data_IF_458948697563
#
_entry.id   IF_458948697563
#
_cell.length_a   1.000
_cell.length_b   1.000
_cell.length_c   1.000
_cell.angle_alpha   90.00
_cell.angle_beta   90.00
_cell.angle_gamma   90.00
#
_symmetry.space_group_name_H-M   'P 1'
#
loop_
_entity.id
_entity.type
_entity.pdbx_description
1 polymer ?
#
# COMPACT_ATOMS: atom_id res chain seq x y z
N UNK A 1 -9.16 28.73 8.39
CA UNK A 1 -10.24 27.71 9.17
C UNK A 1 -9.90 26.66 8.83
N UNK A 2 -8.96 25.70 9.59
CA UNK A 2 -7.64 24.67 9.40
C UNK A 2 -8.20 23.97 11.12
N UNK A 3 -9.26 23.68 10.90
CA UNK A 3 -9.24 23.16 12.43
C UNK A 3 -9.97 21.31 12.18
N UNK A 4 -8.37 21.01 11.56
CA UNK A 4 -8.13 19.46 11.63
C UNK A 4 -8.31 18.90 13.06
N UNK A 5 -9.11 18.10 12.80
CA UNK A 5 -9.15 16.61 13.69
C UNK A 5 -7.79 16.73 14.87
N UNK A 6 -7.30 17.49 15.08
CA UNK A 6 -6.79 17.43 16.54
C UNK A 6 -7.28 17.68 17.85
N UNK A 7 -8.33 18.62 17.37
CA UNK A 7 -9.27 19.09 18.46
C UNK A 7 -10.18 18.76 19.36
N UNK A 8 -10.29 17.50 18.94
CA UNK A 8 -11.57 16.39 19.13
C UNK A 8 -10.85 15.31 20.53
N UNK A 9 -9.43 15.22 20.60
CA UNK A 9 -8.93 14.12 21.56
C UNK A 9 -7.88 14.80 22.34
N UNK A 10 -7.30 16.33 22.07
CA UNK A 10 -6.69 16.27 23.19
C UNK A 10 -7.48 18.09 24.22
N UNK A 11 -6.63 17.37 24.96
CA UNK A 11 -7.55 18.62 26.22
C UNK A 11 -6.47 20.24 25.79
N UNK A 12 -6.60 21.10 25.39
CA UNK A 12 -6.25 22.76 25.36
C UNK A 12 -4.78 22.69 25.88
N UNK A 13 -4.92 21.95 27.11
CA UNK A 13 -3.20 22.10 27.53
C UNK A 13 -1.97 21.53 27.88
N UNK A 14 -2.25 20.65 27.29
CA UNK A 14 -0.85 19.22 27.23
C UNK A 14 -0.02 19.91 25.96
N UNK A 15 1.22 20.63 26.13
CA UNK A 15 1.71 20.46 24.92
C UNK A 15 2.67 19.59 24.60
N UNK A 16 1.49 18.86 23.20
CA UNK A 16 2.13 18.00 22.73
C UNK A 16 3.23 17.48 21.84
N UNK A 17 4.21 17.01 22.30
CA UNK A 17 5.40 16.63 21.70
C UNK A 17 5.16 15.51 20.55
N UNK A 18 5.25 15.96 19.13
CA UNK A 18 5.21 14.95 18.79
C UNK A 18 5.88 13.54 19.06
N UNK A 19 5.68 12.12 18.58
CA UNK A 19 6.67 10.87 19.16
C UNK A 19 7.70 11.35 18.42
N UNK A 20 8.87 10.34 18.42
CA UNK A 20 10.10 10.27 17.77
C UNK A 20 10.16 8.73 17.64
N UNK A 21 11.51 8.36 16.94
CA UNK A 21 12.05 6.82 17.32
C UNK A 21 12.24 6.69 18.78
N UNK A 22 12.64 7.25 19.16
CA UNK A 22 13.13 7.26 20.50
C UNK A 22 12.03 6.66 21.72
N UNK A 23 10.71 7.69 21.23
CA UNK A 23 9.41 7.94 21.99
C UNK A 23 8.76 6.30 21.53
N UNK A 24 8.54 6.03 20.46
CA UNK A 24 7.99 5.02 19.65
C UNK A 24 8.84 3.54 20.49
N UNK A 25 10.14 3.60 20.24
CA UNK A 25 10.97 2.19 21.22
C UNK A 25 10.89 2.31 22.85
N UNK A 26 10.49 3.20 23.55
CA UNK A 26 10.51 3.48 24.69
C UNK A 26 8.80 2.26 24.77
N UNK A 27 7.76 3.11 23.76
CA UNK A 27 6.31 2.39 24.02
C UNK A 27 6.26 0.71 24.05
N UNK A 28 7.39 0.91 22.67
CA UNK A 28 7.01 -0.81 22.16
C UNK A 28 7.65 -1.72 23.32
N UNK A 29 6.95 -2.81 24.33
CA UNK A 29 7.61 -3.47 25.20
C UNK A 29 8.10 -4.47 24.15
N UNK A 30 9.27 -4.95 24.40
CA UNK A 30 10.01 -5.77 23.75
C UNK A 30 9.38 -7.03 23.34
N UNK A 31 9.53 -6.88 21.79
CA UNK A 31 8.92 -7.68 21.04
C UNK A 31 7.88 -7.58 20.75
N UNK A 32 6.94 -6.57 21.06
CA UNK A 32 5.88 -6.45 20.42
C UNK A 32 6.06 -5.86 18.99
N UNK A 33 7.44 -5.40 18.81
CA UNK A 33 7.18 -4.44 16.78
C UNK A 33 6.81 -6.22 15.98
N UNK A 34 7.73 -7.26 16.94
CA UNK A 34 7.83 -9.15 16.24
C UNK A 34 6.28 -9.38 16.06
N UNK A 35 5.46 -9.16 17.12
CA UNK A 35 4.22 -9.76 16.83
C UNK A 35 3.71 -8.59 15.84
N UNK A 36 3.54 -7.35 15.64
CA UNK A 36 2.95 -6.90 14.45
C UNK A 36 3.52 -7.20 12.97
N UNK A 37 4.50 -7.79 13.03
CA UNK A 37 5.43 -8.28 11.50
C UNK A 37 4.24 -8.81 10.87
N UNK A 38 3.25 -9.59 11.36
CA UNK A 38 3.09 -10.74 10.56
C UNK A 38 1.56 -9.78 10.04
N UNK A 39 0.83 -8.88 10.83
CA UNK A 39 -0.16 -8.16 10.37
C UNK A 39 0.63 -6.76 9.11
N UNK A 40 1.37 -6.72 9.34
CA UNK A 40 2.82 -5.75 8.59
C UNK A 40 2.99 -6.17 6.98
N UNK A 41 2.97 -7.40 7.18
CA UNK A 41 3.16 -8.76 5.77
C UNK A 41 1.67 -8.46 4.99
N UNK A 42 1.23 -8.72 6.03
CA UNK A 42 -0.49 -8.89 4.95
C UNK A 42 -1.27 -7.35 4.42
N UNK A 43 -1.54 -6.76 5.44
CA UNK A 43 -2.22 -5.36 5.77
C UNK A 43 -0.97 -3.96 5.32
N UNK A 44 0.09 -4.44 5.83
CA UNK A 44 1.52 -3.13 5.34
C UNK A 44 1.65 -3.47 3.30
N UNK A 45 1.50 -4.47 2.96
CA UNK A 45 1.66 -4.98 1.95
C UNK A 45 0.86 -3.72 0.62
N UNK A 46 -0.35 -3.93 1.09
CA UNK A 46 -1.32 -3.05 0.39
C UNK A 46 -0.84 -1.86 0.25
N UNK A 47 -0.32 -1.31 1.02
CA UNK A 47 0.60 0.39 1.09
C UNK A 47 1.69 0.55 0.39
N UNK A 48 2.79 -0.45 0.65
CA UNK A 48 3.39 -0.78 -0.32
C UNK A 48 3.32 -0.68 -2.04
N UNK A 49 2.24 -1.52 -2.07
CA UNK A 49 1.91 -1.87 -3.81
C UNK A 49 1.05 -0.68 -4.39
N UNK A 50 0.15 -0.10 -3.54
CA UNK A 50 -0.17 1.28 -4.00
C UNK A 50 1.28 2.67 -4.63
N UNK A 51 1.87 2.48 -3.72
CA UNK A 51 3.66 3.63 -3.47
C UNK A 51 4.08 2.54 -5.08
N UNK A 52 4.23 1.53 -4.91
CA UNK A 52 5.40 0.44 -5.89
C UNK A 52 4.60 0.69 -7.53
N UNK A 53 3.34 -0.01 -7.47
CA UNK A 53 2.90 0.54 -8.73
C UNK A 53 2.54 1.58 -9.74
N UNK A 54 2.70 2.90 -8.86
CA UNK A 54 2.90 4.26 -9.22
C UNK A 54 3.94 4.45 -10.23
N UNK A 55 5.05 3.44 -9.56
CA UNK A 55 6.65 4.07 -10.28
C UNK A 55 6.79 3.91 -11.52
N UNK A 56 7.02 4.31 -12.27
CA UNK A 56 7.37 4.69 -14.26
C UNK A 56 7.79 3.05 -14.60
N UNK A 57 8.94 2.67 -13.54
CA UNK A 57 9.31 1.48 -14.13
C UNK A 57 7.96 0.30 -13.89
N UNK A 58 7.27 0.38 -13.12
CA UNK A 58 6.44 -0.51 -13.25
C UNK A 58 5.17 -0.89 -14.00
N UNK A 59 4.74 0.11 -14.91
CA UNK A 59 3.89 0.74 -15.78
C UNK A 59 3.61 -0.66 -16.60
N UNK A 60 4.52 -1.08 -16.91
CA UNK A 60 4.39 -2.59 -17.91
C UNK A 60 3.53 -3.69 -17.18
N UNK A 61 3.59 -3.69 -15.94
CA UNK A 61 2.86 -4.42 -14.85
C UNK A 61 1.51 -3.75 -15.08
N UNK A 62 1.25 -2.75 -14.97
CA UNK A 62 -0.53 -1.74 -14.82
C UNK A 62 -0.99 -1.99 -16.20
N UNK A 63 -0.56 -1.67 -17.00
CA UNK A 63 -0.48 -1.97 -18.64
C UNK A 63 -0.94 -3.74 -18.94
N UNK A 64 -0.70 -4.47 -18.04
CA UNK A 64 -0.79 -5.83 -18.42
C UNK A 64 -2.32 -6.18 -17.10
N UNK A 65 -2.06 -5.64 -16.02
CA UNK A 65 -3.38 -5.55 -15.16
C UNK A 65 -4.76 -5.33 -16.03
N UNK A 66 -5.00 -4.02 -16.58
CA UNK A 66 -5.26 -3.40 -17.32
C UNK A 66 -5.89 -4.17 -18.39
N UNK A 67 -4.93 -4.85 -19.37
CA UNK A 67 -5.11 -5.77 -20.04
C UNK A 67 -5.91 -6.75 -20.48
N UNK A 68 -5.97 -7.35 -18.95
CA UNK A 68 -6.56 -8.99 -18.62
C UNK A 68 -8.23 -8.11 -17.89
N UNK A 69 -8.24 -7.19 -17.13
CA UNK A 69 -9.44 -6.74 -16.77
C UNK A 69 -10.51 -6.42 -17.95
N UNK A 70 -9.59 -5.51 -19.12
CA UNK A 70 -10.85 -5.31 -20.35
C UNK A 70 -11.44 -6.78 -20.89
N UNK A 71 -10.61 -7.29 -20.40
CA UNK A 71 -10.25 -9.12 -21.73
C UNK A 71 -11.80 -9.81 -21.23
N UNK A 72 -11.51 -10.12 -19.39
CA UNK A 72 -12.59 -10.41 -18.58
C UNK A 72 -13.73 -9.82 -19.01
N UNK A 73 -14.01 -8.94 -19.56
CA UNK A 73 -15.48 -7.47 -19.73
C UNK A 73 -15.78 -7.29 -20.96
N UNK A 74 -14.60 -8.11 -22.33
CA UNK A 74 -15.17 -8.02 -23.31
C UNK A 74 -15.25 -6.12 -23.58
N UNK A 75 -14.93 -5.28 -22.54
CA UNK A 75 -15.53 -4.05 -22.64
C UNK A 75 -14.21 -3.14 -23.01
N UNK A 76 -13.74 -2.40 -23.49
CA UNK A 76 -12.36 -1.27 -23.72
C UNK A 76 -12.99 -0.45 -22.93
N UNK A 77 -11.87 -0.26 -21.88
CA UNK A 77 -11.89 0.89 -20.73
C UNK A 77 -12.16 2.17 -21.51
N UNK A 78 -10.75 2.76 -22.24
CA UNK A 78 -11.01 3.50 -22.79
C UNK A 78 -10.05 3.38 -24.47
N UNK A 79 -10.25 4.29 -25.31
CA UNK A 79 -9.12 3.97 -27.02
C UNK A 79 -7.18 4.69 -26.21
N UNK A 80 -7.72 6.13 -24.99
CA UNK A 80 -6.34 6.94 -24.76
C UNK A 80 -6.87 6.86 -23.51
N UNK A 81 -5.26 6.11 -22.72
CA UNK A 81 -5.63 6.65 -21.28
C UNK A 81 -4.59 7.69 -20.98
N UNK A 82 -5.21 8.61 -20.38
CA UNK A 82 -3.67 9.98 -20.23
C UNK A 82 -2.92 9.77 -18.82
N UNK A 83 -3.27 8.91 -17.95
CA UNK A 83 -3.08 8.73 -16.77
C UNK A 83 -3.15 7.60 -15.84
N UNK A 84 -2.79 7.04 -15.12
CA UNK A 84 -2.79 5.78 -14.06
C UNK A 84 -2.27 6.01 -12.86
N UNK A 85 -3.42 5.73 -11.91
CA UNK A 85 -3.32 5.91 -10.52
C UNK A 85 -3.07 4.83 -9.53
N UNK A 86 -2.45 4.25 -8.92
CA UNK A 86 -3.17 2.85 -7.30
C UNK A 86 -3.32 4.18 -6.19
N UNK A 87 -4.35 3.71 -5.44
CA UNK A 87 -4.35 4.38 -4.00
C UNK A 87 -5.19 3.60 -3.31
N UNK A 88 -4.48 3.90 -1.97
CA UNK A 88 -5.70 2.31 -0.93
C UNK A 88 -7.23 2.80 -0.76
N UNK A 89 -7.89 2.08 -0.92
CA UNK A 89 -8.84 2.20 -0.19
C UNK A 89 -9.58 1.81 0.88
N UNK A 90 -10.60 1.39 1.31
CA UNK A 90 -11.25 0.69 2.97
C UNK A 90 -11.29 2.45 3.87
N UNK A 91 -12.54 2.00 4.61
CA UNK A 91 -13.01 3.09 5.55
C UNK A 91 -11.96 2.77 6.77
N UNK A 92 -11.45 1.39 6.57
CA UNK A 92 -9.97 1.42 8.07
C UNK A 92 -8.61 2.49 7.18
N UNK A 93 -8.50 2.52 5.96
CA UNK A 93 -7.25 3.22 6.19
C UNK A 93 -7.32 5.03 6.11
N UNK A 94 -6.02 4.94 7.10
CA UNK A 94 -6.02 6.43 6.94
C UNK A 94 -5.22 6.92 6.06
N UNK A 95 -4.76 6.78 4.84
CA UNK A 95 -4.65 7.01 3.61
C UNK A 95 -5.55 7.28 2.40
N UNK A 96 -6.85 7.54 2.85
CA UNK A 96 -8.18 7.36 2.38
C UNK A 96 -8.28 8.67 1.91
N UNK A 97 -8.48 8.99 0.77
CA UNK A 97 -8.26 10.14 0.34
C UNK A 97 -9.74 10.29 -0.65
N UNK A 98 -10.97 11.12 0.09
CA UNK A 98 -12.06 11.11 -0.54
C UNK A 98 -12.35 11.86 -1.94
N UNK A 99 -10.86 12.91 -2.25
CA UNK A 99 -11.14 13.38 -3.53
C UNK A 99 -11.45 13.07 -4.70
N UNK A 100 -10.73 11.79 -4.80
CA UNK A 100 -10.56 11.49 -6.09
C UNK A 100 -11.87 10.24 -6.42
N UNK A 101 -12.81 10.53 -5.35
CA UNK A 101 -13.79 9.65 -5.49
C UNK A 101 -15.03 10.17 -6.10
N UNK A 102 -15.30 11.97 -5.97
CA UNK A 102 -16.12 12.69 -6.17
C UNK A 102 -16.80 12.72 -7.62
N UNK A 103 -16.22 12.20 -8.66
CA UNK A 103 -16.75 12.20 -10.09
C UNK A 103 -16.00 11.05 -10.95
N UNK A 104 -16.73 9.50 -10.55
CA UNK A 104 -15.78 8.60 -11.21
C UNK A 104 -16.95 7.44 -11.34
N UNK A 105 -16.95 6.98 -12.51
CA UNK A 105 -17.45 5.45 -13.11
C UNK A 105 -16.35 4.46 -12.69
N UNK A 106 -17.08 3.47 -12.50
CA UNK A 106 -17.13 1.84 -11.71
C UNK A 106 -16.54 1.12 -12.57
N UNK A 107 -15.48 0.70 -13.09
CA UNK A 107 -15.93 -0.63 -14.39
C UNK A 107 -16.03 -1.66 -13.56
N UNK A 108 -17.05 -2.66 -14.49
CA UNK A 108 -17.46 -3.15 -15.55
C UNK A 108 -18.39 -1.55 -16.03
N UNK A 109 -18.53 -0.83 -16.66
CA UNK A 109 -19.77 0.20 -17.17
C UNK A 109 -21.00 -1.04 -17.47
N UNK A 110 -21.63 -1.32 -16.31
CA UNK A 110 -22.83 -1.74 -16.50
C UNK A 110 -23.89 -0.21 -15.89
N UNK A 111 -24.67 0.20 -16.70
CA UNK A 111 -25.45 1.21 -16.12
C UNK A 111 -25.94 1.32 -14.80
N UNK A 112 -25.99 2.74 -14.41
CA UNK A 112 -26.42 2.93 -13.00
C UNK A 112 -25.33 1.65 -12.29
N UNK A 113 -24.20 2.06 -11.76
CA UNK A 113 -23.16 1.58 -10.77
C UNK A 113 -24.63 2.38 -9.45
N UNK A 114 -25.34 1.67 -8.63
CA UNK A 114 -25.67 1.80 -7.64
C UNK A 114 -24.95 2.38 -6.43
N UNK A 115 -25.06 3.49 -6.60
CA UNK A 115 -23.95 4.37 -5.25
C UNK A 115 -24.07 3.70 -3.82
N UNK A 116 -24.83 2.77 -3.80
CA UNK A 116 -24.69 1.31 -2.70
C UNK A 116 -23.60 0.57 -3.10
N UNK A 117 -23.66 0.24 -3.92
CA UNK A 117 -22.79 -0.41 -4.02
C UNK A 117 -21.26 -0.10 -4.55
N UNK A 118 -21.28 1.03 -5.72
CA UNK A 118 -19.68 1.80 -5.54
C UNK A 118 -19.28 1.59 -3.77
N UNK A 119 -20.34 2.55 -3.22
CA UNK A 119 -19.58 2.97 -1.57
C UNK A 119 -19.07 1.81 -1.15
N UNK A 120 -19.77 0.56 -1.21
CA UNK A 120 -19.68 -0.89 -0.77
C UNK A 120 -18.31 -1.18 -1.39
N UNK A 121 -18.04 -1.04 -2.68
CA UNK A 121 -16.40 -1.34 -3.16
C UNK A 121 -15.20 -0.58 -2.12
N UNK A 122 -15.78 0.92 -2.60
CA UNK A 122 -14.81 1.63 -2.12
C UNK A 122 -14.38 1.50 -0.50
N UNK A 123 -15.76 0.97 0.28
CA UNK A 123 -15.21 0.78 1.56
C UNK A 123 -14.73 -0.42 2.25
N UNK A 124 -14.75 -1.31 1.36
CA UNK A 124 -14.63 -2.77 1.57
C UNK A 124 -13.27 -3.08 0.40
N UNK A 125 -12.63 -2.23 -0.33
CA UNK A 125 -11.59 -2.76 -1.41
C UNK A 125 -9.95 -2.53 -0.89
N UNK A 126 -9.21 -3.31 -1.25
CA UNK A 126 -7.70 -2.75 -0.51
C UNK A 126 -7.25 -2.06 -1.60
N UNK A 127 -7.55 -1.88 -2.73
CA UNK A 127 -6.67 -0.93 -3.82
C UNK A 127 -7.89 -0.42 -4.56
N UNK A 128 -7.68 0.91 -5.41
CA UNK A 128 -8.19 1.50 -6.53
C UNK A 128 -7.39 1.91 -7.34
N UNK A 129 -7.67 1.54 -8.38
CA UNK A 129 -6.88 1.63 -9.99
C UNK A 129 -7.23 2.72 -10.53
N UNK A 130 -6.96 4.01 -10.55
CA UNK A 130 -7.92 5.16 -11.28
C UNK A 130 -6.85 5.35 -12.69
N UNK A 131 -8.05 5.75 -13.93
CA UNK A 131 -7.57 6.19 -14.90
C UNK A 131 -7.99 7.79 -15.21
N UNK A 132 -7.37 8.11 -16.00
CA UNK A 132 -8.03 9.40 -16.10
C UNK A 132 -7.77 9.37 -18.02
N UNK A 133 -9.11 9.88 -18.76
CA UNK A 133 -9.03 9.90 -20.09
C UNK A 133 -9.78 11.02 -20.17
N UNK A 134 -9.08 12.12 -20.89
CA UNK A 134 -10.00 13.65 -21.38
C UNK A 134 -9.66 14.29 -19.70
N UNK A 135 -11.57 14.37 -19.36
CA UNK A 135 -12.08 14.94 -18.35
C UNK A 135 -12.91 13.56 -17.46
N UNK A 136 -13.09 12.78 -18.29
CA UNK A 136 -13.79 11.44 -17.64
C UNK A 136 -12.43 10.59 -16.68
N UNK A 137 -12.91 9.99 -15.79
CA UNK A 137 -12.09 9.15 -14.63
C UNK A 137 -13.20 8.12 -14.48
N UNK A 138 -12.26 6.51 -14.26
CA UNK A 138 -13.03 5.30 -14.06
C UNK A 138 -11.94 4.69 -12.89
N UNK A 139 -12.64 4.62 -12.32
CA UNK A 139 -12.14 3.32 -10.74
C UNK A 139 -12.20 1.82 -11.20
N UNK A 140 -11.42 0.82 -11.11
CA UNK A 140 -11.08 -0.06 -11.18
C UNK A 140 -10.85 -0.18 -9.40
N UNK A 141 -11.49 -1.28 -8.77
CA UNK A 141 -11.32 -2.13 -7.41
C UNK A 141 -10.51 -2.94 -7.70
N UNK A 142 -9.75 -3.56 -6.79
CA UNK A 142 -8.87 -4.60 -6.20
C UNK A 142 -9.03 -5.36 -5.03
N UNK A 143 -8.05 -6.25 -4.78
CA UNK A 143 -7.80 -6.71 -3.33
C UNK A 143 -6.27 -6.84 -3.26
N UNK A 144 -5.55 -7.12 -2.03
CA UNK A 144 -4.38 -7.62 -2.00
C UNK A 144 -4.90 -8.81 -0.82
N UNK A 145 -3.68 -9.84 -1.31
CA UNK A 145 -3.62 -10.79 -0.19
C UNK A 145 -1.85 -11.17 -0.22
N UNK A 146 -1.58 -10.79 1.18
CA UNK A 146 -0.13 -9.98 1.37
C UNK A 146 0.27 -12.20 1.09
N UNK A 147 1.31 -12.44 2.32
CA UNK A 147 1.22 -13.65 2.10
C UNK A 147 -0.02 -15.23 1.83
N UNK A 148 -0.46 -14.36 1.95
CA UNK A 148 -2.16 -15.73 1.52
C UNK A 148 -2.51 -15.38 0.22
N UNK A 149 -1.77 -14.96 -0.63
CA UNK A 149 -2.67 -15.30 -2.11
C UNK A 149 -2.93 -16.34 -3.24
N UNK A 150 -2.27 -17.65 -2.55
CA UNK A 150 -3.43 -18.68 -2.52
C UNK A 150 -5.20 -18.21 -2.50
N UNK A 151 -5.28 -17.52 -1.62
CA UNK A 151 -6.47 -17.22 -1.47
C UNK A 151 -7.70 -16.58 -2.46
N UNK A 152 -6.95 -15.66 -3.24
CA UNK A 152 -7.08 -15.25 -4.80
C UNK A 152 -7.95 -16.38 -5.70
N UNK A 153 -7.31 -17.67 -5.56
CA UNK A 153 -8.00 -18.39 -6.54
C UNK A 153 -8.87 -18.89 -6.31
N UNK A 154 -9.53 -19.01 -4.94
CA UNK A 154 -10.79 -19.58 -4.38
C UNK A 154 -12.31 -18.76 -4.88
N UNK A 155 -13.27 -19.20 -5.02
CA UNK A 155 -14.19 -18.51 -5.62
C UNK A 155 -15.14 -18.17 -3.91
N UNK A 156 -14.61 -18.71 -3.06
CA UNK A 156 -15.17 -18.45 -1.91
C UNK A 156 -14.74 -16.59 -1.16
N UNK A 157 -13.12 -16.51 -1.51
CA UNK A 157 -12.43 -15.33 -1.34
C UNK A 157 -13.47 -14.73 -2.28
N UNK A 158 -13.81 -14.26 -3.83
CA UNK A 158 -14.38 -13.30 -3.89
C UNK A 158 -15.72 -13.50 -4.04
N UNK A 159 -16.61 -14.36 -3.67
CA UNK A 159 -17.71 -14.23 -3.08
C UNK A 159 -18.46 -13.27 -1.86
N UNK A 160 -17.09 -13.09 -1.23
CA UNK A 160 -17.39 -12.36 0.03
C UNK A 160 -16.18 -10.65 0.42
N UNK A 161 -16.57 -10.56 -1.39
CA UNK A 161 -15.60 -9.19 -1.70
C UNK A 161 -16.53 -8.47 -2.84
N UNK A 162 -16.49 -7.03 -2.53
CA UNK A 162 -17.04 -6.55 -3.49
C UNK A 162 -17.81 -7.00 -4.67
N UNK A 163 -18.39 -6.63 -5.28
CA UNK A 163 -18.49 -7.00 -6.84
C UNK A 163 -18.23 -6.71 -7.67
N UNK A 164 -17.45 -5.46 -7.37
CA UNK A 164 -16.67 -4.87 -8.46
C UNK A 164 -14.99 -4.39 -8.04
N UNK A 165 -14.94 -5.61 -7.55
CA UNK A 165 -13.59 -5.79 -7.42
C UNK A 165 -13.26 -6.90 -8.02
N UNK A 166 -11.83 -6.29 -9.16
CA UNK A 166 -11.78 -7.03 -10.49
C UNK A 166 -10.55 -8.11 -10.49
N UNK A 167 -9.37 -7.40 -9.81
CA UNK A 167 -8.30 -7.94 -9.88
C UNK A 167 -7.91 -7.73 -8.29
N UNK A 168 -6.44 -9.29 -8.25
CA UNK A 168 -6.13 -9.44 -7.13
C UNK A 168 -4.61 -9.42 -6.75
N UNK A 169 -4.07 -8.82 -5.97
CA UNK A 169 -2.63 -9.49 -6.11
C UNK A 169 -1.97 -10.46 -4.99
N UNK A 170 -1.23 -11.09 -4.88
CA UNK A 170 -1.20 -11.75 -3.88
C UNK A 170 0.20 -12.61 -3.72
N UNK A 171 0.96 -12.98 -2.91
CA UNK A 171 1.66 -13.21 -2.65
C UNK A 171 1.79 -14.72 -2.09
N UNK A 172 2.57 -15.83 -3.41
CA UNK A 172 2.92 -16.70 -2.59
C UNK A 172 3.62 -17.71 -2.47
N UNK A 173 3.96 -18.47 -1.99
CA UNK A 173 5.31 -19.89 -1.57
C UNK A 173 5.68 -20.08 -2.82
N UNK A 174 7.26 -20.20 -3.29
CA UNK A 174 8.03 -20.04 -4.58
C UNK A 174 7.56 -21.49 -4.83
N UNK A 175 7.25 -22.11 -6.56
CA UNK A 175 6.97 -23.51 -6.76
C UNK A 175 8.58 -23.66 -6.79
N UNK A 176 8.93 -25.16 -6.61
CA UNK A 176 10.22 -25.68 -6.61
C UNK A 176 11.20 -25.55 -7.75
N UNK A 177 11.14 -25.23 -8.76
CA UNK A 177 11.58 -24.91 -10.00
C UNK A 177 11.78 -23.43 -10.53
N UNK A 178 11.41 -22.08 -9.87
CA UNK A 178 11.59 -20.74 -9.58
C UNK A 178 12.22 -20.08 -8.94
N UNK A 179 12.56 -18.74 -9.49
CA UNK A 179 13.64 -18.14 -8.98
C UNK A 179 12.57 -16.65 -8.56
N UNK A 180 11.84 -16.97 -7.81
CA UNK A 180 11.13 -15.26 -7.39
C UNK A 180 10.17 -14.70 -9.04
N UNK A 181 9.02 -15.21 -9.60
CA UNK A 181 8.67 -15.15 -10.55
C UNK A 181 7.17 -14.05 -10.16
N UNK A 182 7.50 -13.07 -11.43
CA UNK A 182 5.83 -12.43 -11.07
C UNK A 182 4.54 -13.00 -12.52
N UNK A 183 3.50 -13.62 -12.35
CA UNK A 183 2.84 -13.74 -13.44
C UNK A 183 1.20 -13.19 -13.28
N UNK A 184 0.44 -13.09 -14.33
CA UNK A 184 -1.09 -12.75 -14.04
C UNK A 184 -1.84 -13.79 -14.49
N UNK A 185 -2.20 -14.61 -14.06
CA UNK A 185 -3.78 -15.39 -14.39
C UNK A 185 -5.14 -14.46 -14.60
N UNK A 186 -5.51 -14.99 -15.87
CA UNK A 186 -6.81 -14.50 -16.16
C UNK A 186 -7.74 -15.85 -15.45
N UNK A 187 -8.65 -15.73 -14.56
CA UNK A 187 -9.63 -16.38 -14.46
C UNK A 187 -10.72 -16.12 -14.77
N UNK A 188 -10.71 -16.45 -16.42
CA UNK A 188 -12.27 -15.92 -17.19
C UNK A 188 -13.63 -16.89 -16.19
N UNK A 189 -13.91 -17.78 -15.66
CA UNK A 189 -15.20 -17.59 -14.89
C UNK A 189 -15.25 -17.29 -13.60
N UNK A 190 -14.48 -16.48 -13.29
CA UNK A 190 -14.63 -15.59 -12.10
C UNK A 190 -14.32 -14.39 -12.71
N UNK A 191 -14.12 -13.92 -14.00
CA UNK A 191 -13.78 -12.91 -14.70
C UNK A 191 -12.60 -12.03 -13.48
N UNK A 192 -11.94 -12.44 -12.81
CA UNK A 192 -11.06 -11.55 -12.13
C UNK A 192 -9.43 -12.16 -12.49
N UNK A 193 -8.99 -10.49 -12.84
CA UNK A 193 -7.02 -10.77 -12.84
C UNK A 193 -6.49 -11.08 -11.66
N UNK A 194 -5.80 -11.40 -11.90
CA UNK A 194 -4.48 -12.35 -10.23
C UNK A 194 -3.47 -12.28 -10.78
N UNK A 195 -2.75 -11.11 -10.22
CA UNK A 195 -1.15 -10.94 -10.24
C UNK A 195 -0.36 -11.86 -9.13
N UNK A 196 -0.10 -12.81 -9.17
CA UNK A 196 0.83 -13.85 -8.23
C UNK A 196 2.47 -13.05 -8.42
N UNK A 197 2.65 -13.24 -7.18
CA UNK A 197 4.15 -12.69 -6.55
C UNK A 197 4.61 -14.39 -5.96
N UNK A 198 5.88 -14.42 -6.46
CA UNK A 198 6.20 -15.53 -5.70
C UNK A 198 7.32 -15.23 -4.07
N UNK A 199 7.17 -15.48 -3.17
CA UNK A 199 7.46 -14.97 -2.08
C UNK A 199 9.24 -14.50 -2.14
N UNK A 200 9.92 -15.19 -2.62
CA UNK A 200 11.52 -15.01 -3.24
C UNK A 200 11.80 -13.50 -4.77
N UNK A 201 10.78 -13.45 -4.65
CA UNK A 201 10.78 -12.35 -5.52
C UNK A 201 11.14 -11.12 -4.97
N UNK A 202 11.81 -10.14 -5.66
CA UNK A 202 12.37 -9.06 -5.42
C UNK A 202 11.40 -8.15 -4.96
N UNK A 203 10.53 -8.02 -5.54
CA UNK A 203 9.63 -6.90 -4.96
C UNK A 203 8.93 -7.23 -3.44
N UNK A 204 8.71 -8.20 -3.39
CA UNK A 204 8.12 -8.79 -1.96
C UNK A 204 9.25 -9.31 -0.59
N UNK A 205 10.13 -9.99 -1.76
CA UNK A 205 11.75 -9.77 -0.88
C UNK A 205 12.20 -8.99 -0.22
N UNK A 206 12.64 -7.69 -1.26
CA UNK A 206 12.71 -6.62 -0.95
C UNK A 206 11.52 -5.70 1.03
N UNK A 207 10.70 -5.70 0.09
CA UNK A 207 9.42 -5.26 1.24
C UNK A 207 9.44 -6.28 2.66
N UNK A 208 9.92 -7.32 2.67
CA UNK A 208 10.04 -7.86 4.18
C UNK A 208 11.47 -7.48 4.61
N UNK A 209 12.76 -7.96 3.94
CA UNK A 209 13.78 -7.08 4.26
C UNK A 209 13.79 -6.26 5.35
N UNK A 210 13.37 -5.02 4.57
CA UNK A 210 12.80 -3.43 4.94
C UNK A 210 12.57 -3.82 6.51
N UNK A 211 11.51 -4.43 6.43
CA UNK A 211 10.55 -4.50 7.62
C UNK A 211 10.92 -5.50 8.57
N UNK A 212 11.72 -6.29 8.24
CA UNK A 212 12.83 -7.21 9.39
C UNK A 212 13.99 -6.43 9.85
N UNK A 213 14.33 -5.50 8.89
CA UNK A 213 15.30 -4.53 9.32
C UNK A 213 14.98 -3.28 10.70
N UNK A 214 13.58 -3.20 10.24
CA UNK A 214 12.97 -2.01 11.19
C UNK A 214 12.89 -3.07 12.66
N UNK A 215 12.30 -4.22 12.69
CA UNK A 215 12.43 -5.08 13.58
C UNK A 215 13.24 -5.15 14.62
N UNK A 216 14.75 -5.67 14.08
CA UNK A 216 16.13 -5.46 14.29
C UNK A 216 16.44 -3.85 14.60
N UNK A 217 15.96 -2.92 14.31
CA UNK A 217 16.43 -1.51 14.51
C UNK A 217 16.01 -0.94 15.97
N UNK A 218 14.08 -1.40 15.70
CA UNK A 218 13.85 -1.33 17.35
C UNK A 218 13.61 -1.96 18.13
N UNK A 219 14.28 -3.15 17.94
CA UNK A 219 14.79 -4.25 18.88
C UNK A 219 15.81 -3.34 19.62
N UNK A 220 16.94 -3.16 18.75
CA UNK A 220 18.31 -2.83 19.15
C UNK A 220 18.50 -1.72 19.48
N UNK A 221 17.68 -0.68 18.76
CA UNK A 221 18.26 1.27 18.82
C UNK A 221 19.21 1.75 18.33
N UNK A 222 19.51 3.26 18.13
CA UNK A 222 20.38 3.45 17.42
C UNK A 222 21.77 3.51 18.32
N UNK A 223 22.02 2.39 19.16
CA UNK A 223 23.61 2.95 19.27
C UNK A 223 24.03 1.26 18.92
N UNK A 224 23.32 0.42 17.70
CA UNK A 224 23.63 -0.75 17.18
C UNK A 224 24.48 -0.42 16.36
N UNK A 225 25.60 -0.99 15.95
CA UNK A 225 26.21 -1.43 14.68
C UNK A 225 25.38 -2.04 13.90
N UNK A 226 24.65 -1.91 13.18
CA UNK A 226 24.11 -2.39 11.79
C UNK A 226 25.32 -2.99 10.56
N UNK A 227 26.27 -2.28 10.24
CA UNK A 227 27.16 -2.87 9.52
C UNK A 227 27.52 -4.62 9.43
N UNK A 228 27.57 -4.87 10.43
CA UNK A 228 27.74 -6.49 10.73
C UNK A 228 26.80 -7.36 9.96
N UNK A 229 25.52 -7.25 10.51
CA UNK A 229 24.10 -8.02 10.33
C UNK A 229 23.82 -7.50 8.55
N UNK A 230 23.97 -6.34 8.16
CA UNK A 230 23.41 -5.82 6.57
C UNK A 230 24.56 -5.52 6.04
N UNK A 231 25.87 -6.44 6.14
CA UNK A 231 27.51 -5.65 5.19
C UNK A 231 26.93 -5.60 3.88
N UNK A 232 26.38 -6.35 3.20
CA UNK A 232 26.12 -6.30 1.74
C UNK A 232 25.03 -5.93 1.28
N UNK A 233 24.21 -4.64 2.15
CA UNK A 233 22.39 -4.20 2.33
C UNK A 233 22.92 -2.48 2.00
N UNK A 234 23.86 -1.93 1.05
CA UNK A 234 24.25 -0.62 1.45
C UNK A 234 22.83 0.20 1.39
N UNK A 235 21.77 -0.07 1.17
CA UNK A 235 20.37 0.90 1.50
C UNK A 235 20.45 1.20 2.82
N UNK A 236 20.13 -0.41 3.54
CA UNK A 236 19.71 -0.98 4.62
C UNK A 236 20.63 0.33 5.62
N UNK A 237 21.75 0.00 5.52
CA UNK A 237 22.46 1.02 6.23
C UNK A 237 23.32 2.01 6.19
N UNK A 238 22.29 2.58 4.65
CA UNK A 238 21.92 4.36 4.87
C UNK A 238 20.47 4.55 5.22
N UNK A 239 19.44 3.68 5.23
CA UNK A 239 18.05 4.06 5.71
C UNK A 239 18.48 3.75 7.87
N UNK A 240 20.05 3.23 8.16
CA UNK A 240 19.90 3.24 9.61
C UNK A 240 20.45 4.00 9.75
N UNK A 241 21.59 4.75 9.02
CA UNK A 241 22.16 6.13 9.18
C UNK A 241 21.31 7.26 9.68
N UNK A 242 20.29 7.77 8.56
CA UNK A 242 18.85 8.53 8.30
C UNK A 242 18.14 8.05 9.51
N UNK A 243 18.35 6.74 9.83
CA UNK A 243 17.30 7.05 11.27
C UNK A 243 17.71 7.37 12.38
N UNK A 244 19.18 7.27 12.88
CA UNK A 244 19.69 7.40 13.59
C UNK A 244 20.02 8.88 13.75
N UNK A 245 19.88 9.29 12.82
CA UNK A 245 20.25 10.94 12.46
C UNK A 245 18.84 11.54 13.25
N UNK A 246 17.78 10.89 12.96
CA UNK A 246 16.55 11.73 12.76
C UNK A 246 15.86 10.59 14.53
N UNK A 247 16.41 10.20 14.97
CA UNK A 247 16.43 9.38 16.04
C UNK A 247 15.25 10.14 17.63
N UNK A 248 15.86 11.30 17.76
CA UNK A 248 14.97 12.00 18.83
C UNK A 248 14.57 13.04 17.91
N UNK A 249 14.36 13.20 17.14
CA UNK A 249 13.80 14.69 16.02
C UNK A 249 11.98 13.81 15.94
N UNK A 250 10.78 14.52 15.89
CA UNK A 250 9.69 14.14 15.59
C UNK A 250 9.80 13.51 14.55
N UNK A 251 8.97 12.60 14.85
CA UNK A 251 9.01 11.26 13.63
C UNK A 251 8.41 12.07 11.98
N UNK A 252 8.09 12.97 12.39
CA UNK A 252 7.37 13.92 10.75
C UNK A 252 8.52 13.98 9.87
N UNK A 253 9.39 14.42 10.55
CA UNK A 253 10.59 14.78 10.30
C UNK A 253 11.80 13.88 9.63
N UNK A 254 11.61 12.86 9.94
CA UNK A 254 12.05 11.64 9.31
C UNK A 254 10.91 10.70 8.11
N UNK A 255 9.96 11.30 8.35
CA UNK A 255 8.59 10.82 6.94
C UNK A 255 9.39 11.75 6.03
N UNK A 256 9.08 12.92 6.09
CA UNK A 256 9.74 13.86 5.64
C UNK A 256 10.62 14.12 5.04
N UNK A 257 11.95 13.71 5.78
CA UNK A 257 12.88 13.14 4.96
C UNK A 257 13.01 12.05 4.30
N UNK A 258 12.34 10.65 3.91
CA UNK A 258 12.44 9.84 3.38
C UNK A 258 11.62 10.27 2.08
N UNK A 259 10.40 10.79 2.10
CA UNK A 259 9.82 11.57 1.01
C UNK A 259 10.55 12.39 0.16
N UNK A 260 11.73 12.90 0.80
CA UNK A 260 12.35 14.21 -0.19
C UNK A 260 13.18 13.15 -1.31
N UNK A 261 14.04 11.78 -0.23
CA UNK A 261 14.82 11.08 -1.41
C UNK A 261 14.02 10.40 -2.42
N UNK A 262 12.28 10.38 -2.48
CA UNK A 262 11.94 9.95 -3.74
C UNK A 262 11.49 10.92 -4.79
N UNK A 263 11.98 10.41 -5.98
CA UNK A 263 12.06 11.81 -6.83
C UNK A 263 10.74 11.36 -7.76
N UNK A 264 10.14 12.67 -8.00
CA UNK A 264 8.55 12.68 -8.43
C UNK A 264 8.91 12.37 -9.78
N UNK A 265 9.94 12.75 -10.76
CA UNK A 265 9.68 12.18 -11.95
C UNK A 265 9.69 10.75 -12.04
N UNK A 266 10.11 9.76 -11.01
CA UNK A 266 10.06 8.36 -11.27
C UNK A 266 9.00 7.87 -10.81
N UNK A 267 7.25 8.84 -10.65
CA UNK A 267 6.50 8.05 -10.61
C UNK A 267 5.75 8.70 -11.26
N UNK A 268 3.83 7.71 -12.31
CA UNK A 268 3.12 8.75 -13.50
C UNK A 268 1.72 8.99 -12.51
N UNK A 269 2.06 9.24 -11.24
CA UNK A 269 0.77 10.34 -10.53
C UNK A 269 1.31 11.59 -9.67
N UNK A 270 0.87 12.24 -9.57
CA UNK A 270 1.08 13.36 -8.36
C UNK A 270 1.54 12.67 -6.73
N UNK A 271 2.98 13.15 -6.66
CA UNK A 271 3.00 13.00 -5.37
C UNK A 271 2.80 14.22 -4.80
N UNK A 272 1.49 13.92 -3.88
CA UNK A 272 1.43 14.86 -2.66
C UNK A 272 2.15 15.39 -1.84
N UNK A 273 3.18 16.09 -2.22
CA UNK A 273 4.32 17.05 -1.06
C UNK A 273 3.04 17.30 0.09
N UNK A 274 3.51 16.56 1.47
CA UNK A 274 2.43 17.03 2.65
C UNK A 274 1.32 16.11 2.75
N UNK A 275 1.12 14.81 2.17
CA UNK A 275 0.52 13.85 3.07
C UNK A 275 0.80 13.40 3.88
N UNK A 276 1.02 14.12 5.05
CA UNK A 276 1.08 14.13 6.58
C UNK A 276 0.47 12.83 7.25
N UNK A 277 1.37 11.42 6.85
CA UNK A 277 1.23 10.37 7.58
C UNK A 277 0.69 10.75 9.20
N UNK A 278 -0.65 11.14 9.28
CA UNK A 278 -1.23 11.19 10.47
C UNK A 278 -0.95 9.71 11.34
N UNK A 279 0.19 9.69 12.37
CA UNK A 279 0.49 8.79 13.35
C UNK A 279 -0.54 8.89 14.25
N UNK A 280 -2.02 8.53 14.35
CA UNK A 280 -2.41 8.39 15.34
C UNK A 280 -1.89 7.52 16.69
N UNK A 281 -1.53 8.88 17.65
CA UNK A 281 -1.46 7.72 18.87
C UNK A 281 -2.54 7.54 19.87
N UNK A 282 -2.73 6.44 19.54
CA UNK A 282 -3.34 5.15 20.26
C UNK A 282 -4.13 3.86 19.63
N UNK A 283 -3.33 2.80 19.71
CA UNK A 283 -4.09 1.62 18.95
C UNK A 283 -4.83 1.30 20.58
N UNK A 284 -5.64 2.07 20.94
CA UNK A 284 -6.43 1.60 21.42
C UNK A 284 -8.40 1.12 20.94
N UNK A 285 -7.66 -0.04 19.84
CA UNK A 285 -8.54 -0.78 19.39
C UNK A 285 -9.14 -1.81 20.67
N UNK A 286 -9.90 -1.57 21.29
CA UNK A 286 -10.65 -2.58 22.41
C UNK A 286 -10.55 -3.90 21.98
#
# INVERSE_FOLDING_TARGET
>A
MQDGFYSRYYKQDEIYTPPSLSTYRGDISIGRFSNLISYIYNWGFQYFLAEFLNFKTNQNLVNDILYYVQDNYQTPIFAKIDSTSFSITGDDSLLFHDSIFQRTQVFPYLRDTDAKDFFKAKSNSDLALCLKSGGDEIIIFGEVEGNHGNRLFKKDFWDSKPLYSLFGIGVIPNRKSSKGLIWLENDIFLKKTIVTIEADNNVFGDFKRIINFLDDFMLRGNSWDFRSSYRYEPYILRLSEIMNDHWNSPIDNLISFIESIVYPEDTVGEIKKGSSLILLPDMQLR
#
